data_IF_253271466235
#
_entry.id   IF_253271466235
#
_cell.length_a   1.000
_cell.length_b   1.000
_cell.length_c   1.000
_cell.angle_alpha   90.00
_cell.angle_beta   90.00
_cell.angle_gamma   90.00
#
_symmetry.space_group_name_H-M   'P 1'
#
loop_
_entity.id
_entity.type
_entity.pdbx_description
1 polymer ?
#
# COMPACT_ATOMS: atom_id res chain seq x y z
N UNK A 1 -10.37 -18.60 47.99
CA UNK A 1 -11.46 -17.67 47.47
C UNK A 1 -10.92 -17.52 45.79
N UNK A 2 -11.71 -17.63 45.18
CA UNK A 2 -11.60 -17.50 43.78
C UNK A 2 -11.21 -15.79 43.41
N UNK A 3 -10.07 -14.78 42.78
CA UNK A 3 -10.07 -13.78 42.32
C UNK A 3 -11.17 -13.70 41.03
N UNK A 4 -12.25 -13.40 40.91
CA UNK A 4 -13.56 -13.46 40.52
C UNK A 4 -12.67 -12.29 39.10
N UNK A 5 -12.16 -12.80 37.62
CA UNK A 5 -11.44 -12.24 36.62
C UNK A 5 -13.16 -11.55 36.18
N UNK A 6 -13.06 -10.32 36.03
CA UNK A 6 -14.40 -9.48 35.67
C UNK A 6 -14.06 -9.79 34.10
N UNK A 7 -14.93 -10.49 33.24
CA UNK A 7 -14.36 -10.91 31.71
C UNK A 7 -15.34 -9.09 31.14
N UNK A 8 -14.71 -8.39 30.97
CA UNK A 8 -14.79 -7.14 30.66
C UNK A 8 -15.20 -7.48 28.98
N UNK A 9 -16.52 -8.11 28.46
CA UNK A 9 -17.30 -7.89 27.80
C UNK A 9 -16.55 -6.94 26.50
N UNK A 10 -16.00 -7.85 25.34
CA UNK A 10 -14.91 -7.03 24.29
C UNK A 10 -16.22 -6.33 23.80
N UNK A 11 -15.89 -4.96 23.90
CA UNK A 11 -16.77 -3.96 22.98
C UNK A 11 -16.27 -3.80 21.55
N UNK A 12 -16.60 -4.77 20.98
CA UNK A 12 -16.35 -5.11 19.55
C UNK A 12 -17.17 -4.07 18.52
N UNK A 13 -17.59 -2.74 18.65
CA UNK A 13 -18.63 -1.72 18.31
C UNK A 13 -17.83 -0.68 18.25
N UNK A 14 -17.91 0.48 17.35
CA UNK A 14 -17.08 1.82 17.54
C UNK A 14 -17.86 2.51 18.64
N UNK A 15 -16.76 3.32 19.25
CA UNK A 15 -17.28 4.17 20.45
C UNK A 15 -17.32 5.46 20.11
N UNK A 16 -18.41 6.16 20.02
CA UNK A 16 -18.46 7.79 19.83
C UNK A 16 -17.67 8.46 20.23
N UNK A 17 -16.89 8.32 21.41
CA UNK A 17 -16.06 8.90 22.24
C UNK A 17 -14.47 8.91 21.26
N UNK A 18 -14.15 7.38 20.69
CA UNK A 18 -13.08 7.00 19.70
C UNK A 18 -13.22 8.06 18.05
N UNK A 19 -14.72 7.87 17.62
CA UNK A 19 -14.54 8.53 16.52
C UNK A 19 -14.59 10.24 16.17
N UNK A 20 -15.10 10.43 17.71
CA UNK A 20 -14.55 12.16 18.29
C UNK A 20 -13.81 12.56 18.32
N UNK A 21 -12.56 12.05 18.85
CA UNK A 21 -11.00 12.12 18.78
C UNK A 21 -10.27 11.15 17.63
N UNK A 22 -10.86 10.70 16.58
CA UNK A 22 -10.24 10.69 15.08
C UNK A 22 -10.74 11.76 14.52
N UNK A 23 -11.93 13.06 14.78
CA UNK A 23 -12.43 13.74 14.06
C UNK A 23 -11.39 15.14 14.58
N UNK A 24 -11.17 15.14 16.04
CA UNK A 24 -10.43 16.00 16.15
C UNK A 24 -8.90 16.27 16.19
N UNK A 25 -8.71 14.82 15.91
CA UNK A 25 -6.87 14.80 14.86
C UNK A 25 -7.20 15.45 13.43
N UNK A 26 -8.51 15.49 13.09
CA UNK A 26 -8.08 15.67 11.34
C UNK A 26 -7.87 17.10 11.55
N UNK A 27 -6.30 17.13 10.53
CA UNK A 27 -5.51 18.53 10.16
C UNK A 27 -4.40 18.75 11.34
N UNK A 28 -4.24 17.21 12.49
CA UNK A 28 -3.33 16.88 13.31
C UNK A 28 -1.81 16.43 12.71
N UNK A 29 -0.85 17.07 12.10
CA UNK A 29 0.12 16.13 11.62
C UNK A 29 1.20 15.39 12.39
N UNK A 30 1.62 14.32 12.24
CA UNK A 30 2.42 14.28 12.81
C UNK A 30 4.17 13.17 12.24
N UNK A 31 5.38 14.33 12.59
CA UNK A 31 6.52 13.31 11.94
C UNK A 31 6.56 11.75 12.10
N UNK A 32 7.00 10.98 10.81
CA UNK A 32 7.15 9.50 10.82
C UNK A 32 8.77 8.89 11.71
N UNK A 33 8.45 8.82 12.29
CA UNK A 33 9.47 8.51 13.33
C UNK A 33 10.31 7.05 13.05
N UNK A 34 9.49 6.30 12.10
CA UNK A 34 9.80 4.32 11.63
C UNK A 34 10.34 5.01 10.19
N UNK A 35 11.65 4.18 10.20
CA UNK A 35 12.02 4.16 8.78
C UNK A 35 10.84 3.12 8.04
N UNK A 36 11.21 2.66 6.90
CA UNK A 36 10.74 1.75 6.05
C UNK A 36 12.12 1.05 5.58
N UNK A 37 11.78 -0.59 5.04
CA UNK A 37 12.78 -1.26 4.64
C UNK A 37 14.23 -0.20 4.21
N UNK A 38 14.28 0.78 3.18
CA UNK A 38 14.83 1.86 2.31
C UNK A 38 15.09 3.05 3.02
N UNK A 39 15.63 3.61 3.12
CA UNK A 39 16.41 5.21 3.95
C UNK A 39 16.74 5.94 2.83
N UNK A 40 17.21 5.63 1.54
CA UNK A 40 17.85 6.15 0.82
C UNK A 40 17.61 5.51 -0.90
N UNK A 41 17.06 6.56 -1.59
CA UNK A 41 16.97 5.90 -3.04
C UNK A 41 18.29 6.23 -3.36
N UNK A 42 18.81 4.44 -3.96
CA UNK A 42 20.37 4.52 -4.41
C UNK A 42 19.40 3.78 -6.14
N UNK A 43 20.51 3.71 -7.00
CA UNK A 43 20.28 3.10 -7.94
C UNK A 43 19.66 1.78 -8.16
N UNK A 44 20.35 0.92 -7.18
CA UNK A 44 19.70 -0.59 -6.74
C UNK A 44 18.54 -0.88 -6.52
N UNK A 45 18.07 0.51 -5.49
CA UNK A 45 17.09 0.79 -4.69
C UNK A 45 15.70 1.02 -5.32
N UNK A 46 15.75 1.74 -6.04
CA UNK A 46 14.77 2.37 -7.25
C UNK A 46 15.01 1.15 -8.44
N UNK A 47 15.69 0.50 -9.01
CA UNK A 47 15.58 -0.31 -9.95
C UNK A 47 14.88 -1.97 -9.12
N UNK A 48 15.28 -2.29 -7.84
CA UNK A 48 14.98 -2.90 -6.92
C UNK A 48 13.21 -3.26 -7.07
N UNK A 49 12.82 -1.68 -6.57
CA UNK A 49 11.25 -1.35 -6.50
C UNK A 49 10.77 -1.38 -7.81
N UNK A 50 11.03 -0.75 -8.53
CA UNK A 50 10.44 -0.94 -10.20
C UNK A 50 10.44 -2.27 -10.87
N UNK A 51 11.19 -3.23 -10.70
CA UNK A 51 11.17 -4.74 -11.08
C UNK A 51 10.06 -5.15 -10.00
N UNK A 52 10.11 -5.10 -8.62
CA UNK A 52 9.32 -6.11 -8.03
C UNK A 52 7.80 -5.75 -7.90
N UNK A 53 6.94 -4.82 -8.89
CA UNK A 53 5.56 -4.65 -9.20
C UNK A 53 5.88 -5.03 -10.99
N UNK A 54 6.80 -5.33 -11.59
CA UNK A 54 7.15 -5.59 -12.89
C UNK A 54 7.61 -4.45 -13.84
N UNK A 55 7.81 -3.23 -13.71
CA UNK A 55 7.86 -1.98 -14.22
C UNK A 55 9.30 -2.33 -14.46
N UNK A 56 9.70 -1.93 -16.25
CA UNK A 56 10.71 -2.22 -16.59
C UNK A 56 11.46 -0.77 -17.32
N UNK A 57 10.38 0.48 -17.28
CA UNK A 57 10.42 1.38 -17.48
C UNK A 57 12.21 1.98 -17.58
N UNK A 58 13.25 2.38 -17.87
CA UNK A 58 14.39 2.75 -18.56
C UNK A 58 14.64 3.82 -17.57
N UNK A 59 13.95 4.77 -17.70
CA UNK A 59 14.06 5.73 -16.41
C UNK A 59 14.20 5.48 -15.27
N UNK A 60 13.53 3.92 -14.88
CA UNK A 60 13.30 3.47 -13.50
C UNK A 60 14.70 2.26 -13.31
N UNK A 61 14.69 1.67 -14.11
CA UNK A 61 15.93 0.64 -14.15
C UNK A 61 17.15 0.61 -14.81
N UNK A 62 17.45 1.19 -15.50
CA UNK A 62 18.78 1.87 -16.27
C UNK A 62 19.38 3.03 -15.54
N UNK A 63 20.91 3.21 -15.24
CA UNK A 63 21.46 4.35 -14.35
C UNK A 63 21.61 5.29 -15.49
N UNK A 64 21.86 4.96 -16.69
CA UNK A 64 22.91 5.42 -17.76
C UNK A 64 21.26 6.33 -18.83
N UNK A 65 20.24 5.97 -19.15
CA UNK A 65 19.44 5.89 -19.49
C UNK A 65 18.56 7.21 -19.45
N UNK A 66 18.75 8.16 -18.25
CA UNK A 66 18.15 9.38 -18.04
C UNK A 66 19.19 10.34 -18.35
N UNK A 67 20.01 10.43 -18.55
CA UNK A 67 21.37 11.37 -18.83
C UNK A 67 20.69 12.35 -20.23
N UNK A 68 20.23 12.03 -21.17
CA UNK A 68 20.15 12.57 -22.08
C UNK A 68 18.79 12.99 -21.87
N UNK A 69 17.67 12.71 -21.50
CA UNK A 69 16.28 13.06 -21.11
C UNK A 69 16.01 14.14 -20.24
N UNK A 70 15.15 14.94 -20.46
CA UNK A 70 14.80 16.15 -19.19
C UNK A 70 14.89 15.78 -18.05
N UNK A 71 15.49 14.51 -17.30
CA UNK A 71 15.41 14.04 -16.16
C UNK A 71 16.83 14.54 -15.87
N UNK A 72 17.61 14.18 -16.47
CA UNK A 72 19.22 14.63 -16.27
C UNK A 72 19.89 13.39 -15.87
N UNK A 73 18.98 12.42 -15.42
CA UNK A 73 19.45 11.34 -14.18
C UNK A 73 18.18 10.16 -14.77
N UNK A 74 18.67 9.07 -13.62
CA UNK A 74 17.44 8.02 -13.28
C UNK A 74 16.66 8.50 -12.21
N UNK A 75 15.67 8.66 -12.38
CA UNK A 75 14.31 8.97 -11.49
C UNK A 75 13.77 7.80 -10.53
N UNK A 76 13.00 7.80 -9.42
CA UNK A 76 12.26 6.72 -9.23
C UNK A 76 11.09 6.67 -9.98
N UNK A 77 10.72 5.48 -9.64
CA UNK A 77 9.25 5.31 -10.09
C UNK A 77 7.71 6.34 -9.40
N UNK A 78 6.90 6.66 -9.73
CA UNK A 78 6.05 7.56 -8.62
C UNK A 78 6.05 6.97 -7.68
N UNK A 79 5.50 5.68 -7.03
CA UNK A 79 5.22 5.38 -5.75
C UNK A 79 6.30 4.42 -5.09
N UNK A 80 7.35 4.78 -5.43
CA UNK A 80 8.74 4.69 -5.11
C UNK A 80 8.73 4.80 -3.39
N UNK A 81 7.68 5.93 -2.85
CA UNK A 81 7.74 6.81 -1.53
C UNK A 81 6.49 5.68 -0.79
N UNK A 82 6.59 4.50 -0.72
CA UNK A 82 6.26 3.56 0.07
C UNK A 82 6.91 2.41 0.36
N UNK A 83 8.16 2.36 -0.35
CA UNK A 83 9.36 1.42 0.40
C UNK A 83 10.50 2.46 1.14
N UNK A 84 10.71 3.56 0.36
CA UNK A 84 11.68 4.79 0.56
C UNK A 84 11.37 5.80 1.94
N UNK A 85 11.42 5.56 3.21
CA UNK A 85 10.64 6.68 4.13
C UNK A 85 11.61 6.64 5.30
N UNK A 86 12.99 7.33 5.33
CA UNK A 86 13.91 7.62 6.82
C UNK A 86 13.08 8.32 7.81
N UNK A 87 13.43 7.81 8.88
CA UNK A 87 12.89 8.13 10.58
C UNK A 87 12.94 9.70 10.46
N UNK A 88 11.99 10.61 10.84
CA UNK A 88 12.58 11.88 10.85
C UNK A 88 12.50 12.12 12.94
N UNK A 89 13.39 12.76 13.64
CA UNK A 89 13.54 12.82 14.78
C UNK A 89 12.36 13.56 15.43
N UNK A 90 11.76 13.20 16.41
CA UNK A 90 10.61 14.21 17.12
C UNK A 90 10.46 13.79 18.33
N UNK A 91 9.57 14.70 19.19
CA UNK A 91 9.09 14.82 20.51
C UNK A 91 8.19 13.81 19.91
N UNK A 92 7.96 13.28 21.16
CA UNK A 92 7.00 12.04 21.31
C UNK A 92 5.58 12.87 21.43
N UNK A 93 4.68 12.09 20.40
CA UNK A 93 3.69 12.42 20.34
C UNK A 93 2.47 12.30 21.72
N UNK A 94 1.92 13.57 21.68
CA UNK A 94 1.18 13.95 23.18
C UNK A 94 -0.38 12.77 23.23
N UNK A 95 -0.35 12.58 24.66
CA UNK A 95 -1.37 11.22 24.93
C UNK A 95 -2.62 11.48 23.71
N UNK A 96 -3.17 13.13 24.29
CA UNK A 96 -4.42 13.08 24.09
C UNK A 96 -4.62 13.48 22.67
N UNK A 97 -3.16 13.34 21.71
CA UNK A 97 -3.56 13.43 19.89
C UNK A 97 -2.85 12.01 19.40
N UNK A 98 -2.62 10.85 20.60
CA UNK A 98 -2.39 9.89 19.60
C UNK A 98 -3.68 9.28 19.36
N UNK A 99 -3.60 8.52 18.01
CA UNK A 99 -4.81 7.63 17.18
C UNK A 99 -5.49 6.57 18.24
N UNK A 100 -6.79 7.17 18.32
CA UNK A 100 -7.91 6.27 19.14
C UNK A 100 -7.54 4.06 18.79
N UNK A 101 -7.55 3.76 19.37
CA UNK A 101 -7.08 1.97 19.68
C UNK A 101 -8.08 1.64 18.74
N UNK A 102 -9.10 2.11 18.48
CA UNK A 102 -9.98 1.25 17.28
C UNK A 102 -10.39 -0.25 17.69
N UNK A 103 -10.31 -0.56 18.98
CA UNK A 103 -10.26 -2.11 18.87
C UNK A 103 -11.67 -2.75 18.71
N UNK A 104 -11.33 -4.30 18.35
CA UNK A 104 -12.32 -4.77 17.37
C UNK A 104 -12.61 -4.40 15.90
N UNK A 105 -12.00 -3.53 15.53
CA UNK A 105 -12.01 -2.62 14.17
C UNK A 105 -11.48 -3.33 13.13
N UNK A 106 -11.77 -3.92 11.90
CA UNK A 106 -11.39 -3.90 10.96
C UNK A 106 -10.96 -2.74 9.76
N UNK A 107 -9.89 -3.13 9.49
CA UNK A 107 -9.56 -1.70 8.12
C UNK A 107 -8.84 -1.80 6.88
N UNK A 108 -10.06 -1.61 6.03
CA UNK A 108 -9.17 -2.18 4.64
C UNK A 108 -8.93 -0.83 4.28
N UNK A 109 -8.20 -0.87 3.31
CA UNK A 109 -7.73 0.15 2.16
C UNK A 109 -8.38 0.24 1.20
N UNK A 110 -8.99 1.30 0.97
CA UNK A 110 -10.00 1.39 -0.45
C UNK A 110 -9.89 2.11 -1.53
N UNK A 111 -9.04 2.66 -1.40
CA UNK A 111 -8.24 3.42 -2.14
C UNK A 111 -7.60 4.51 -2.18
N UNK A 112 -6.76 4.67 -2.75
CA UNK A 112 -5.86 6.69 -2.59
C UNK A 112 -5.87 7.94 -3.41
N UNK A 113 -5.37 8.94 -3.62
CA UNK A 113 -5.38 9.99 -4.25
C UNK A 113 -3.46 10.53 -3.95
N UNK A 114 -2.86 10.39 -4.88
CA UNK A 114 -1.57 11.03 -5.13
C UNK A 114 -1.37 11.73 -5.56
N UNK A 115 -0.66 12.91 -5.40
CA UNK A 115 -0.24 14.02 -6.07
C UNK A 115 1.33 14.21 -5.62
N UNK A 116 2.31 14.22 -7.00
CA UNK A 116 3.68 13.99 -7.40
C UNK A 116 3.61 15.63 -7.77
N UNK A 117 4.51 16.19 -7.29
CA UNK A 117 5.48 17.32 -7.14
C UNK A 117 6.80 17.62 -7.87
N UNK A 118 7.53 16.34 -7.33
CA UNK A 118 8.84 16.11 -8.08
C UNK A 118 9.29 14.84 -8.22
N UNK A 119 10.15 14.26 -9.35
CA UNK A 119 10.47 13.46 -8.92
C UNK A 119 11.88 13.11 -7.67
N UNK A 120 11.66 11.61 -7.49
CA UNK A 120 13.13 11.36 -6.47
C UNK A 120 14.20 10.99 -6.97
N UNK A 121 15.27 11.66 -7.20
CA UNK A 121 16.48 10.95 -7.40
C UNK A 121 17.65 10.28 -7.05
N UNK A 122 18.58 9.44 -7.29
CA UNK A 122 19.74 9.07 -6.89
C UNK A 122 20.15 9.93 -5.31
N UNK A 123 20.49 9.13 -4.39
CA UNK A 123 20.74 10.04 -3.17
C UNK A 123 19.82 10.37 -2.08
N UNK A 124 18.55 10.59 -2.99
CA UNK A 124 17.51 11.43 -1.87
C UNK A 124 16.81 10.42 -0.74
N UNK A 125 17.06 11.07 0.39
CA UNK A 125 16.17 10.54 1.52
C UNK A 125 15.08 11.30 1.51
N UNK A 126 13.79 10.19 1.62
CA UNK A 126 12.57 10.29 2.25
C UNK A 126 12.17 10.77 3.49
N UNK A 127 11.00 11.88 3.72
CA UNK A 127 10.62 11.94 5.42
C UNK A 127 9.18 12.33 4.91
N UNK A 128 8.18 12.00 6.25
CA UNK A 128 7.03 12.14 6.07
C UNK A 128 6.09 12.74 7.43
N UNK A 129 5.65 13.31 6.88
CA UNK A 129 4.38 14.03 8.35
C UNK A 129 3.07 12.74 8.11
N UNK A 130 2.38 12.59 8.89
CA UNK A 130 1.18 11.41 8.19
C UNK A 130 0.37 12.40 9.80
N UNK A 131 -0.98 12.09 9.43
CA UNK A 131 -2.02 12.30 10.22
C UNK A 131 -3.67 12.13 9.80
N UNK A 132 -4.72 12.74 9.97
CA UNK A 132 -5.98 12.39 9.30
C UNK A 132 -6.04 13.42 8.51
N UNK A 133 -6.53 13.41 6.87
CA UNK A 133 -6.90 14.65 6.60
C UNK A 133 -8.50 14.78 6.38
N UNK A 134 -9.30 13.49 6.63
CA UNK A 134 -10.55 13.40 6.71
C UNK A 134 -11.30 11.85 7.83
N UNK A 135 -12.39 12.26 8.68
CA UNK A 135 -13.14 11.46 8.83
C UNK A 135 -14.26 11.46 8.85
N UNK A 136 -15.20 10.70 8.44
CA UNK A 136 -16.38 10.54 8.02
C UNK A 136 -17.27 9.56 8.34
N UNK A 137 -18.28 9.40 9.20
CA UNK A 137 -19.35 8.25 9.25
C UNK A 137 -19.81 8.40 8.25
N UNK A 138 -20.05 6.69 7.95
CA UNK A 138 -21.12 6.37 6.61
C UNK A 138 -22.35 5.20 7.24
N UNK A 139 -23.57 5.68 7.30
CA UNK A 139 -24.28 4.66 7.97
C UNK A 139 -24.39 3.83 6.58
N UNK A 140 -24.27 2.55 6.91
CA UNK A 140 -24.56 1.41 5.95
C UNK A 140 -26.24 0.93 5.80
N UNK A 141 -26.87 0.63 4.93
CA UNK A 141 -27.78 -0.30 5.15
C UNK A 141 -27.56 -1.38 5.55
N UNK A 142 -26.21 -1.84 4.94
CA UNK A 142 -25.56 -3.42 4.68
C UNK A 142 -24.81 -3.44 6.20
N UNK A 143 -23.90 -2.18 6.11
CA UNK A 143 -22.95 -2.51 7.69
C UNK A 143 -23.63 -1.83 8.76
N UNK A 144 -24.71 -1.28 8.96
CA UNK A 144 -24.87 -0.12 10.39
C UNK A 144 -24.32 0.68 10.13
N UNK A 145 -22.54 0.95 10.72
CA UNK A 145 -21.72 2.29 11.25
C UNK A 145 -20.57 1.55 10.55
N UNK A 146 -20.21 2.65 9.76
CA UNK A 146 -18.76 2.77 9.15
C UNK A 146 -17.98 3.76 9.02
N UNK A 147 -16.77 3.96 9.58
CA UNK A 147 -16.35 4.61 9.45
C UNK A 147 -14.90 4.73 8.25
N UNK A 148 -14.94 6.33 7.40
CA UNK A 148 -14.21 6.52 6.51
C UNK A 148 -13.06 7.56 6.88
N UNK A 149 -11.81 6.94 6.79
CA UNK A 149 -10.97 7.47 7.56
C UNK A 149 -9.79 7.74 5.93
N UNK A 150 -9.98 9.08 6.05
CA UNK A 150 -8.64 9.86 4.75
C UNK A 150 -7.46 9.55 5.57
N UNK A 151 -6.51 9.09 5.46
CA UNK A 151 -5.09 9.17 6.12
C UNK A 151 -4.06 10.04 5.20
N UNK A 152 -3.56 10.92 5.29
CA UNK A 152 -2.60 11.72 4.79
C UNK A 152 -1.01 11.73 5.08
N UNK A 153 -0.27 11.38 3.83
CA UNK A 153 0.78 11.43 4.03
C UNK A 153 1.42 12.50 3.23
N UNK A 154 2.21 13.28 3.66
CA UNK A 154 3.16 14.52 3.32
C UNK A 154 4.48 13.92 3.06
N UNK A 155 5.10 13.91 1.87
CA UNK A 155 6.70 13.46 1.75
C UNK A 155 7.43 14.19 0.75
N UNK A 156 8.58 14.45 1.74
CA UNK A 156 9.75 15.38 1.05
C UNK A 156 11.20 15.24 1.48
N UNK A 157 11.82 15.30 0.48
CA UNK A 157 13.34 15.16 0.52
C UNK A 157 14.28 15.57 1.53
N UNK A 158 15.20 15.64 1.76
CA UNK A 158 16.03 16.07 2.70
C UNK A 158 16.45 17.52 2.31
N UNK A 159 16.10 18.23 1.15
CA UNK A 159 16.16 19.97 0.76
C UNK A 159 15.24 20.74 1.25
N UNK A 160 14.00 19.61 1.46
CA UNK A 160 13.08 20.38 2.28
C UNK A 160 11.68 20.27 0.80
N UNK A 161 11.73 19.69 -0.06
CA UNK A 161 11.24 19.86 -1.21
C UNK A 161 9.71 18.58 -0.86
N UNK A 162 8.71 19.52 -0.97
CA UNK A 162 7.55 18.44 -0.90
C UNK A 162 7.69 17.29 -2.49
N UNK A 163 7.59 16.12 -2.78
CA UNK A 163 8.06 15.45 -3.46
C UNK A 163 6.55 14.38 -3.98
N UNK A 164 6.03 14.16 -2.80
CA UNK A 164 4.39 13.85 -2.75
C UNK A 164 3.52 14.37 -1.92
N UNK A 165 2.01 14.36 -1.99
CA UNK A 165 1.00 13.85 -0.91
C UNK A 165 -0.13 12.95 -1.04
N UNK A 166 0.13 11.84 -0.45
CA UNK A 166 -0.81 10.61 -0.65
C UNK A 166 -1.78 10.39 0.37
N UNK A 167 -2.77 10.14 -0.28
CA UNK A 167 -4.31 10.11 0.69
C UNK A 167 -4.47 8.97 0.67
N UNK A 168 -4.75 8.00 1.57
CA UNK A 168 -5.08 7.28 1.63
C UNK A 168 -6.32 6.84 2.17
N UNK A 169 -7.37 6.09 1.38
CA UNK A 169 -8.98 5.75 2.12
C UNK A 169 -9.11 4.82 2.63
N UNK A 170 -9.19 4.73 3.45
CA UNK A 170 -9.18 3.39 4.59
C UNK A 170 -10.91 3.20 5.42
N UNK A 171 -11.63 2.18 5.05
CA UNK A 171 -12.87 1.74 5.23
C UNK A 171 -12.94 0.87 6.98
N UNK A 172 -12.94 1.33 8.29
CA UNK A 172 -13.34 0.81 9.23
C UNK A 172 -14.72 0.07 9.33
N UNK A 173 -14.73 -1.08 10.12
CA UNK A 173 -15.89 -1.70 9.95
C UNK A 173 -15.74 -2.92 11.16
N UNK A 174 -16.88 -3.04 12.05
CA UNK A 174 -16.87 -3.56 13.23
C UNK A 174 -16.67 -5.42 13.05
N UNK A 175 -15.46 -5.98 13.53
CA UNK A 175 -15.23 -7.25 13.20
C UNK A 175 -16.67 -8.31 13.83
N UNK A 176 -17.27 -8.24 13.93
CA UNK A 176 -18.26 -9.29 14.28
C UNK A 176 -19.31 -9.24 12.83
N UNK A 177 -19.74 -7.91 12.34
CA UNK A 177 -20.13 -8.42 11.00
C UNK A 177 -19.76 -9.09 10.13
N UNK A 178 -18.25 -9.84 9.99
CA UNK A 178 -17.61 -10.22 8.47
C UNK A 178 -18.05 -11.86 8.97
N UNK A 179 -17.78 -12.42 10.08
CA UNK A 179 -17.73 -13.56 9.92
C UNK A 179 -19.56 -14.38 9.81
N UNK A 180 -20.48 -13.26 10.30
CA UNK A 180 -21.74 -13.86 9.99
C UNK A 180 -21.84 -13.93 8.39
N UNK A 181 -20.93 -13.42 7.84
CA UNK A 181 -22.11 -12.93 6.37
C UNK A 181 -20.69 -14.14 5.45
N UNK A 182 -21.76 -15.37 4.71
CA UNK A 182 -20.77 -16.63 4.09
C UNK A 182 -20.55 -15.58 2.53
N UNK A 183 -19.95 -14.44 2.24
CA UNK A 183 -20.42 -13.54 1.36
C UNK A 183 -19.48 -13.84 0.28
N UNK A 184 -17.96 -14.78 0.83
CA UNK A 184 -16.96 -15.34 0.18
C UNK A 184 -17.15 -17.02 -0.67
N UNK A 185 -17.91 -17.55 0.31
CA UNK A 185 -18.02 -18.75 0.65
C UNK A 185 -18.76 -19.34 -0.91
N UNK A 186 -18.58 -18.43 -1.97
CA UNK A 186 -19.47 -19.32 -3.25
C UNK A 186 -18.10 -18.91 -4.20
N UNK A 187 -16.67 -18.09 -3.88
CA UNK A 187 -15.97 -17.85 -4.22
C UNK A 187 -14.54 -18.91 -4.53
N UNK A 188 -14.44 -19.56 -5.57
CA UNK A 188 -13.87 -20.32 -5.76
C UNK A 188 -12.41 -19.60 -6.62
N UNK A 189 -10.82 -20.69 -6.25
CA UNK A 189 -9.89 -20.08 -6.84
C UNK A 189 -10.27 -20.27 -8.01
N UNK A 190 -9.78 -19.08 -9.21
CA UNK A 190 -9.83 -19.28 -10.93
C UNK A 190 -8.62 -20.33 -10.96
N UNK A 191 -9.07 -20.97 -12.17
CA UNK A 191 -8.12 -21.98 -12.81
C UNK A 191 -8.33 -21.40 -14.47
N UNK A 192 -7.02 -21.79 -14.89
CA UNK A 192 -6.59 -20.80 -16.01
C UNK A 192 -5.95 -22.43 -17.06
N UNK A 193 -6.76 -22.34 -18.18
CA UNK A 193 -5.78 -23.56 -19.09
C UNK A 193 -4.97 -23.00 -19.86
N UNK A 194 -4.16 -23.84 -20.49
CA UNK A 194 -2.99 -23.09 -21.31
C UNK A 194 -3.42 -22.28 -22.64
N UNK A 195 -4.33 -22.20 -23.11
CA UNK A 195 -4.63 -21.01 -24.32
C UNK A 195 -5.20 -19.69 -23.28
N UNK A 196 -5.88 -19.92 -22.05
CA UNK A 196 -6.13 -18.60 -21.71
C UNK A 196 -4.78 -17.96 -20.68
N UNK A 197 -3.88 -18.99 -20.60
CA UNK A 197 -2.59 -18.27 -20.40
C UNK A 197 -1.97 -17.24 -21.63
N UNK A 198 -2.05 -18.29 -22.82
CA UNK A 198 -1.27 -17.95 -23.91
C UNK A 198 -2.00 -16.28 -24.22
N UNK A 199 -3.72 -16.55 -23.83
CA UNK A 199 -4.55 -14.90 -24.17
C UNK A 199 -3.72 -14.64 -23.32
N UNK A 200 -3.68 -14.42 -22.22
CA UNK A 200 -2.39 -13.43 -21.54
C UNK A 200 -1.00 -13.09 -21.84
N UNK A 201 -0.13 -13.94 -22.33
CA UNK A 201 0.76 -13.59 -22.93
C UNK A 201 1.01 -12.55 -24.19
N UNK A 202 0.06 -13.25 -25.30
CA UNK A 202 -0.32 -12.53 -26.28
C UNK A 202 -0.64 -10.65 -25.67
N UNK A 203 -1.43 -10.69 -24.68
CA UNK A 203 -1.15 -9.00 -24.38
C UNK A 203 0.13 -8.77 -23.68
N UNK A 204 0.94 -9.47 -23.26
CA UNK A 204 2.63 -9.14 -22.49
C UNK A 204 3.24 -8.64 -23.70
N UNK A 205 2.98 -10.08 -25.05
CA UNK A 205 3.41 -9.67 -26.11
C UNK A 205 3.24 -8.15 -26.98
N UNK A 206 2.23 -7.65 -26.59
CA UNK A 206 1.34 -6.54 -27.68
C UNK A 206 1.73 -4.95 -26.66
N UNK A 207 2.13 -5.43 -25.39
CA UNK A 207 2.57 -4.20 -24.98
C UNK A 207 3.34 -3.00 -25.22
N UNK A 208 3.06 -2.18 -25.23
CA UNK A 208 4.20 -0.87 -25.92
C UNK A 208 4.16 0.21 -24.83
N UNK A 209 5.49 0.45 -24.34
CA UNK A 209 6.17 1.36 -23.86
C UNK A 209 5.88 2.50 -24.88
N UNK A 210 5.55 3.85 -24.23
CA UNK A 210 6.40 4.77 -25.59
C UNK A 210 7.55 4.98 -25.79
N UNK A 211 8.00 5.54 -24.44
CA UNK A 211 10.03 5.82 -24.48
C UNK A 211 10.16 7.36 -24.83
N UNK A 212 11.05 7.38 -25.34
CA UNK A 212 11.58 8.41 -26.05
C UNK A 212 10.51 9.50 -27.12
N UNK A 213 9.79 8.44 -27.45
CA UNK A 213 8.89 9.06 -28.48
C UNK A 213 7.59 10.14 -27.86
N UNK A 214 8.19 10.98 -27.74
CA UNK A 214 7.37 12.75 -27.11
C UNK A 214 5.93 12.21 -27.22
N UNK A 215 4.84 12.46 -26.67
CA UNK A 215 3.44 12.50 -27.11
C UNK A 215 3.57 14.01 -26.87
N UNK A 216 2.89 14.99 -28.00
CA UNK A 216 2.36 16.30 -27.65
C UNK A 216 1.01 16.22 -27.51
N UNK A 217 0.41 17.54 -26.91
CA UNK A 217 -0.75 17.86 -26.17
C UNK A 217 -1.80 17.79 -27.57
N UNK A 218 -0.96 17.96 -28.55
CA UNK A 218 -1.70 17.99 -29.95
C UNK A 218 -2.33 17.04 -30.69
N UNK A 219 -1.51 16.00 -30.23
CA UNK A 219 -1.89 14.81 -30.29
C UNK A 219 -2.82 13.84 -29.79
N UNK A 220 -3.13 13.90 -28.49
CA UNK A 220 -4.10 13.02 -27.69
C UNK A 220 -5.45 13.53 -28.08
N UNK A 221 -6.14 12.74 -28.15
CA UNK A 221 -7.58 12.74 -28.23
C UNK A 221 -8.75 12.12 -27.42
N UNK A 222 -9.52 12.79 -26.68
CA UNK A 222 -10.52 12.33 -25.55
C UNK A 222 -11.04 11.35 -25.66
N UNK A 223 -11.05 10.28 -25.31
CA UNK A 223 -12.07 8.76 -25.01
C UNK A 223 -10.72 7.80 -25.96
N UNK A 224 -9.56 8.43 -26.64
CA UNK A 224 -8.89 7.36 -27.19
C UNK A 224 -8.23 6.36 -25.99
N UNK A 225 -8.01 5.14 -26.71
CA UNK A 225 -7.68 3.96 -25.58
C UNK A 225 -6.12 4.11 -25.29
N UNK A 226 -5.83 4.00 -23.97
CA UNK A 226 -4.95 4.39 -23.67
C UNK A 226 -3.91 2.75 -23.73
N UNK A 227 -4.79 1.41 -24.35
CA UNK A 227 -4.03 0.52 -24.32
C UNK A 227 -4.70 -0.88 -23.26
N UNK A 228 -4.22 -1.98 -23.69
CA UNK A 228 -4.02 -3.21 -22.79
C UNK A 228 -2.76 -3.16 -21.95
N UNK A 229 -2.95 -3.86 -20.50
CA UNK A 229 -1.48 -4.02 -20.26
C UNK A 229 -2.24 -4.86 -19.04
N UNK A 230 -1.20 -6.44 -19.28
CA UNK A 230 -1.29 -7.81 -18.21
C UNK A 230 -0.95 -7.17 -16.59
N UNK A 231 -1.37 -7.51 -15.95
CA UNK A 231 -0.91 -7.92 -14.53
C UNK A 231 -1.34 -8.98 -13.59
N UNK A 232 -0.52 -10.15 -13.58
CA UNK A 232 -0.70 -11.81 -13.01
C UNK A 232 -1.02 -12.53 -14.74
N UNK A 233 -1.28 -13.63 -14.40
CA UNK A 233 -2.52 -14.20 -12.70
C UNK A 233 -1.31 -14.26 -11.60
N UNK A 234 -2.08 -13.28 -10.66
CA UNK A 234 -1.21 -13.58 -9.14
C UNK A 234 -0.65 -14.60 -8.98
N UNK A 235 0.43 -14.75 -8.32
CA UNK A 235 1.00 -15.64 -7.41
C UNK A 235 1.93 -15.34 -5.98
N UNK A 236 1.88 -16.35 -5.73
CA UNK A 236 2.96 -16.33 -4.11
C UNK A 236 4.35 -15.48 -4.33
N UNK A 237 5.00 -15.43 -5.24
CA UNK A 237 6.30 -15.52 -6.00
C UNK A 237 6.11 -13.62 -6.32
N UNK A 238 5.16 -13.37 -6.76
CA UNK A 238 4.55 -11.94 -6.98
C UNK A 238 4.90 -11.13 -6.12
N UNK A 239 4.29 -11.57 -4.92
CA UNK A 239 4.03 -11.06 -3.18
C UNK A 239 5.58 -10.90 -2.95
N UNK A 240 6.14 -12.10 -3.00
CA UNK A 240 7.45 -12.28 -2.35
C UNK A 240 8.70 -11.34 -3.06
N UNK A 241 8.63 -11.38 -4.06
CA UNK A 241 9.01 -10.09 -5.15
C UNK A 241 9.08 -9.14 -4.95
N UNK A 242 7.62 -8.62 -4.99
CA UNK A 242 7.21 -7.00 -4.26
C UNK A 242 7.83 -6.87 -2.77
N UNK A 243 7.48 -7.34 -1.91
CA UNK A 243 8.54 -7.30 -0.84
C UNK A 243 9.85 -7.24 -0.81
N UNK A 244 10.69 -7.72 -1.58
CA UNK A 244 11.70 -7.87 -1.95
C UNK A 244 12.21 -6.27 -2.19
N UNK A 245 10.91 -5.61 -3.39
CA UNK A 245 11.03 -4.02 -3.43
C UNK A 245 10.90 -3.18 -2.18
N UNK A 246 10.89 -3.51 -0.94
CA UNK A 246 10.80 -2.98 0.39
C UNK A 246 9.44 -2.63 0.77
N UNK A 247 8.33 -2.64 0.22
CA UNK A 247 6.99 -2.65 0.74
C UNK A 247 6.55 -3.68 2.03
N UNK A 248 5.69 -3.31 2.60
CA UNK A 248 5.25 -4.44 3.50
C UNK A 248 5.77 -4.47 5.02
N UNK A 249 7.17 -3.85 5.25
CA UNK A 249 8.09 -4.52 6.46
C UNK A 249 7.61 -2.92 7.22
N UNK A 250 7.49 -1.79 7.20
CA UNK A 250 7.00 -0.83 8.12
C UNK A 250 5.13 -1.18 8.18
N UNK A 251 4.67 -0.58 9.64
CA UNK A 251 5.18 -0.23 10.77
C UNK A 251 5.94 -1.66 11.42
N UNK A 252 5.11 -2.97 10.58
CA UNK A 252 4.97 -3.95 11.69
C UNK A 252 6.17 -4.62 11.89
N UNK A 253 7.75 -4.78 11.05
CA UNK A 253 8.76 -4.72 10.64
C UNK A 253 8.87 -6.68 11.21
N UNK A 254 7.95 -7.32 9.63
CA UNK A 254 8.57 -8.59 9.72
C UNK A 254 9.78 -9.05 9.89
N UNK A 255 10.31 -9.48 10.45
CA UNK A 255 11.87 -10.19 10.22
C UNK A 255 12.11 -11.96 11.09
N UNK A 256 13.62 -12.31 11.19
CA UNK A 256 13.54 -13.93 11.67
C UNK A 256 14.11 -13.70 12.93
N UNK A 257 13.81 -14.85 13.70
CA UNK A 257 15.07 -15.69 14.35
C UNK A 257 15.13 -14.19 15.60
N UNK A 258 15.99 -14.34 15.82
CA UNK A 258 15.84 -13.63 16.92
C UNK A 258 15.36 -11.87 16.90
N UNK A 259 15.36 -11.57 15.76
CA UNK A 259 14.85 -10.31 15.48
C UNK A 259 13.48 -10.21 15.76
N UNK A 260 12.55 -11.92 14.69
CA UNK A 260 11.52 -12.09 15.14
C UNK A 260 10.83 -12.09 16.31
N UNK A 261 11.93 -12.76 17.40
CA UNK A 261 11.68 -13.30 19.00
C UNK A 261 11.27 -11.92 19.75
N UNK A 262 12.17 -10.67 19.26
CA UNK A 262 12.07 -8.96 20.05
C UNK A 262 10.64 -8.23 19.36
N UNK A 263 10.86 -8.58 18.17
CA UNK A 263 9.44 -8.20 17.71
C UNK A 263 8.15 -8.29 17.89
N UNK A 264 7.94 -10.02 18.27
CA UNK A 264 7.12 -10.43 19.11
C UNK A 264 6.80 -9.72 20.75
N UNK A 265 7.50 -9.27 21.04
CA UNK A 265 7.47 -8.44 22.61
C UNK A 265 7.20 -7.34 22.28
N UNK A 266 6.74 -7.12 20.93
CA UNK A 266 6.83 -5.41 21.05
C UNK A 266 5.64 -5.49 20.42
N UNK A 267 5.23 -6.55 19.94
CA UNK A 267 3.77 -6.43 19.29
C UNK A 267 3.45 -7.46 18.96
N UNK A 268 3.46 -8.32 20.24
CA UNK A 268 2.52 -9.91 20.22
C UNK A 268 1.10 -10.19 19.61
N UNK A 269 0.53 -9.21 19.70
CA UNK A 269 -0.75 -9.49 19.10
C UNK A 269 -1.12 -9.42 17.89
N UNK A 270 0.14 -9.08 16.86
CA UNK A 270 0.27 -9.55 16.04
C UNK A 270 0.54 -10.63 14.92
N UNK A 271 1.11 -11.20 16.18
CA UNK A 271 1.64 -12.93 15.81
C UNK A 271 0.66 -13.88 16.37
N UNK A 272 0.23 -14.76 14.94
CA UNK A 272 -0.64 -15.78 15.20
C UNK A 272 0.01 -17.32 15.01
N UNK A 273 0.04 -18.24 15.87
CA UNK A 273 -0.33 -19.48 16.01
C UNK A 273 -0.59 -19.96 14.30
N UNK A 274 0.44 -20.71 13.76
CA UNK A 274 0.27 -21.51 12.55
C UNK A 274 -0.32 -22.67 12.87
N UNK A 275 -0.64 -23.83 12.10
CA UNK A 275 -0.69 -25.28 12.47
C UNK A 275 -0.13 -26.11 13.05
N UNK A 276 1.38 -25.42 12.94
CA UNK A 276 2.10 -26.03 13.37
C UNK A 276 2.45 -25.83 15.08
N UNK A 277 1.76 -24.36 15.62
CA UNK A 277 2.25 -23.74 16.38
C UNK A 277 3.58 -23.05 16.89
N UNK A 278 3.66 -22.24 15.42
CA UNK A 278 4.65 -21.44 15.44
C UNK A 278 4.18 -19.94 15.21
N UNK A 279 4.54 -18.89 16.36
CA UNK A 279 3.83 -17.47 16.26
C UNK A 279 4.18 -17.53 14.64
N UNK A 280 3.82 -16.30 13.69
CA UNK A 280 3.81 -15.81 12.54
C UNK A 280 3.15 -14.61 12.59
N UNK A 281 3.39 -14.05 11.55
CA UNK A 281 2.89 -12.73 11.85
C UNK A 281 1.03 -12.33 11.22
N UNK A 282 0.43 -11.99 11.46
CA UNK A 282 -0.56 -11.90 10.47
C UNK A 282 -0.82 -10.83 9.16
N UNK A 283 0.29 -10.30 8.72
CA UNK A 283 0.38 -10.08 7.84
C UNK A 283 0.35 -11.05 6.54
N UNK A 284 0.51 -12.63 6.75
CA UNK A 284 0.56 -13.58 5.82
C UNK A 284 -0.66 -13.34 5.20
N UNK A 285 -1.63 -13.04 5.74
CA UNK A 285 -2.80 -13.22 4.89
C UNK A 285 -2.55 -12.67 3.13
N UNK A 286 -1.66 -12.07 2.95
CA UNK A 286 -1.03 -11.99 1.82
C UNK A 286 -0.10 -13.10 0.87
N UNK A 287 -0.26 -14.03 1.38
CA UNK A 287 0.89 -15.14 1.20
C UNK A 287 0.84 -16.60 1.48
N UNK A 288 -0.26 -16.76 2.30
CA UNK A 288 -0.47 -17.82 3.37
C UNK A 288 -2.25 -17.82 3.03
N UNK A 289 -2.53 -18.35 1.85
CA UNK A 289 -4.02 -18.76 1.60
C UNK A 289 -4.88 -19.71 2.67
N UNK A 290 -4.61 -20.62 3.18
CA UNK A 290 -4.80 -21.22 4.34
C UNK A 290 -5.24 -20.60 5.16
N UNK A 291 -4.26 -19.99 5.85
CA UNK A 291 -4.06 -18.47 7.03
C UNK A 291 -5.23 -17.95 6.44
N UNK A 292 -5.52 -17.01 5.41
CA UNK A 292 -6.16 -16.41 5.11
C UNK A 292 -7.81 -16.97 4.65
N UNK A 293 -7.66 -18.11 4.34
CA UNK A 293 -9.37 -19.01 4.13
C UNK A 293 -9.80 -19.05 6.38
N UNK A 294 -8.55 -19.56 7.02
CA UNK A 294 -9.09 -19.35 8.33
C UNK A 294 -10.05 -18.66 9.03
N UNK A 295 -9.81 -17.16 8.61
CA UNK A 295 -10.29 -16.10 8.72
C UNK A 295 -11.58 -15.39 7.92
N UNK A 296 -11.82 -16.12 6.74
CA UNK A 296 -12.61 -15.65 6.54
C UNK A 296 -12.75 -15.19 5.03
N UNK A 297 -11.50 -15.34 3.96
CA UNK A 297 -10.99 -14.70 3.19
C UNK A 297 -11.02 -15.77 2.08
N UNK A 298 -11.74 -15.70 0.69
CA UNK A 298 -11.19 -16.92 -0.35
C UNK A 298 -9.71 -17.50 -0.48
N UNK A 299 -9.04 -16.54 -0.37
CA UNK A 299 -7.79 -16.85 -0.79
C UNK A 299 -6.96 -15.72 0.04
N UNK A 300 -5.29 -16.09 -0.27
CA UNK A 300 -4.33 -14.71 -0.26
C UNK A 300 -4.47 -13.46 -1.16
N UNK A 301 -3.99 -12.36 -1.17
CA UNK A 301 -4.88 -11.35 -1.94
C UNK A 301 -3.64 -10.13 -2.04
N UNK A 302 -3.35 -9.75 -2.91
CA UNK A 302 -2.16 -8.77 -3.16
C UNK A 302 -2.30 -7.14 -2.05
N UNK A 303 -1.37 -6.19 -2.34
CA UNK A 303 -1.65 -4.95 -1.57
C UNK A 303 -2.33 -3.86 -2.43
N UNK A 304 -3.41 -2.96 -1.64
CA UNK A 304 -3.66 -2.17 -2.48
C UNK A 304 -2.58 -1.36 -2.94
N UNK A 305 -1.88 -0.99 -2.06
CA UNK A 305 -0.38 0.15 -3.18
C UNK A 305 0.24 -1.15 -4.41
N UNK A 306 0.21 -2.08 -4.29
CA UNK A 306 1.03 -2.83 -5.41
C UNK A 306 -0.35 -2.89 -6.52
N UNK A 307 -1.26 -2.52 -6.50
CA UNK A 307 -2.46 -1.76 -7.72
C UNK A 307 -2.43 -0.56 -7.65
N UNK A 308 -1.78 0.38 -7.04
CA UNK A 308 -1.69 1.68 -7.29
C UNK A 308 -0.10 1.47 -8.24
N UNK A 309 0.67 0.75 -7.57
CA UNK A 309 2.05 0.58 -8.42
C UNK A 309 2.03 0.59 -10.12
N UNK A 310 0.95 -0.78 -10.26
CA UNK A 310 0.72 -1.32 -11.58
C UNK A 310 -0.29 -0.36 -12.13
N UNK A 311 -1.38 0.97 -11.31
CA UNK A 311 -1.67 1.78 -12.27
C UNK A 311 -0.93 2.77 -12.83
N UNK A 312 0.20 3.16 -11.89
CA UNK A 312 1.56 4.63 -12.37
C UNK A 312 2.07 3.79 -13.59
N UNK A 313 2.67 2.36 -13.48
CA UNK A 313 3.30 1.69 -14.77
C UNK A 313 2.59 1.99 -15.95
N UNK A 314 0.77 1.63 -15.68
CA UNK A 314 0.23 1.89 -16.76
C UNK A 314 0.42 3.29 -17.65
N UNK A 315 -0.08 4.10 -16.57
CA UNK A 315 0.18 5.47 -16.90
C UNK A 315 1.61 5.85 -17.47
N UNK A 316 2.64 5.93 -16.78
CA UNK A 316 4.07 5.72 -17.43
C UNK A 316 4.77 5.04 -18.72
N UNK A 317 4.18 4.24 -19.01
CA UNK A 317 4.21 3.83 -20.26
C UNK A 317 3.41 4.31 -21.46
N UNK A 318 2.25 4.66 -21.03
CA UNK A 318 1.62 5.38 -21.77
C UNK A 318 1.94 7.19 -22.33
N UNK A 319 2.10 7.50 -21.26
CA UNK A 319 2.82 8.92 -21.14
C UNK A 319 4.21 9.21 -21.90
N UNK A 320 5.22 8.49 -21.54
CA UNK A 320 6.53 7.98 -22.13
C UNK A 320 7.41 9.33 -21.79
N UNK A 321 8.46 9.01 -21.52
CA UNK A 321 9.92 9.37 -20.90
C UNK A 321 9.43 11.35 -20.69
N UNK A 322 9.30 12.17 -21.84
CA UNK A 322 8.81 13.54 -21.53
C UNK A 322 8.11 13.26 -20.55
N UNK A 323 6.95 12.96 -19.90
CA UNK A 323 5.76 12.95 -19.57
C UNK A 323 6.32 13.16 -18.04
N UNK A 324 4.72 13.55 -17.07
CA UNK A 324 4.90 13.53 -15.73
C UNK A 324 3.33 13.49 -15.23
N UNK A 325 3.24 12.53 -14.52
CA UNK A 325 1.76 12.09 -13.73
C UNK A 325 1.60 13.04 -12.53
N UNK A 326 0.86 14.43 -12.53
CA UNK A 326 0.89 15.17 -11.55
C UNK A 326 -0.17 14.45 -10.42
N UNK A 327 -1.05 13.76 -10.87
CA UNK A 327 -2.54 13.27 -9.75
C UNK A 327 -2.27 11.65 -10.33
N UNK A 328 -2.89 10.86 -9.28
CA UNK A 328 -3.46 9.92 -9.30
C UNK A 328 -4.67 9.41 -8.30
N UNK A 329 -5.32 8.82 -8.79
CA UNK A 329 -6.65 8.41 -7.79
C UNK A 329 -7.51 7.29 -7.99
N UNK A 330 -7.30 6.58 -7.13
CA UNK A 330 -7.62 4.70 -7.27
C UNK A 330 -8.93 5.03 -6.65
N UNK A 331 -9.42 3.45 -6.86
CA UNK A 331 -10.65 3.17 -5.48
C UNK A 331 -10.49 1.59 -5.85
N UNK A 332 -10.38 0.74 -5.13
CA UNK A 332 -11.28 -0.39 -4.52
C UNK A 332 -12.46 -0.98 -5.01
N UNK A 333 -12.99 -1.09 -5.65
CA UNK A 333 -14.26 -1.24 -6.40
C UNK A 333 -15.20 -2.53 -6.01
N UNK A 334 -13.89 -4.08 -5.46
CA UNK A 334 -14.26 -5.16 -5.35
C UNK A 334 -13.06 -5.68 -4.63
N UNK A 335 -13.34 -6.67 -3.65
CA UNK A 335 -12.39 -7.34 -3.09
C UNK A 335 -12.13 -8.48 -3.95
#
# INVERSE_FOLDING_TARGET
MSTETTDRKAVYTFLDEDIQRARDLVGVYHAVTQRDQFTRATPDVIRAFARSYGDDNPLFVDEEYGLDTRWGGQIAPPMINIAVTKDLLADPVPREQRRPPFRGIHVFVSGSTTDWYRPVYDGDAVYSFQGFDNVEIKESEFAGRSLVVTRIHVQFNQRAEIVSIQRVLTIHTERHESKKRKKYDTIEPATYTPEQIAEIDAIYESEVRRGAQTRYWEDVQVGESLGVMAKGPLTVTDMVVFHSGGYGFAPYTPCTSRLAYRNRQRIGAFYIDNEQGIPDVAQRIHWDAEYARSIGLPSSYDYGMMRDCWLTHFLTDWIGDEGWIETMSSQMRKF
#
